data_IF_706409991094
#
_entry.id   IF_706409991094
#
_cell.length_a   1.000
_cell.length_b   1.000
_cell.length_c   1.000
_cell.angle_alpha   90.00
_cell.angle_beta   90.00
_cell.angle_gamma   90.00
#
_symmetry.space_group_name_H-M   'P 1'
#
loop_
_entity.id
_entity.type
_entity.pdbx_description
1 polymer ?
#
# COMPACT_ATOMS: atom_id res chain seq x y z
N UNK A 1 2.76 -15.47 14.43
CA UNK A 1 0.76 -15.23 14.35
C UNK A 1 1.06 -13.72 13.32
N UNK A 2 0.15 -13.30 12.27
CA UNK A 2 -0.20 -12.65 11.65
C UNK A 2 -1.54 -11.92 11.67
N UNK A 3 -1.35 -10.35 11.75
CA UNK A 3 -2.73 -9.69 11.57
C UNK A 3 -2.88 -8.91 10.46
N UNK A 4 -3.87 -9.11 9.83
CA UNK A 4 -4.89 -8.38 8.15
C UNK A 4 -5.41 -7.42 8.99
N UNK A 5 -5.43 -6.38 8.46
CA UNK A 5 -5.98 -5.28 8.64
C UNK A 5 -6.52 -4.38 8.05
N UNK A 6 -7.69 -4.46 7.42
CA UNK A 6 -8.15 -4.10 6.17
C UNK A 6 -9.18 -2.79 6.53
N UNK A 7 -8.83 -1.56 5.65
CA UNK A 7 -9.44 0.06 6.04
C UNK A 7 -10.16 -0.37 4.49
N UNK A 8 -11.05 -0.38 4.80
CA UNK A 8 -12.04 0.29 3.29
C UNK A 8 -13.46 1.01 3.82
N UNK A 9 -13.45 2.07 3.01
CA UNK A 9 -14.73 3.01 3.66
C UNK A 9 -16.13 2.40 2.75
N UNK A 10 -15.99 1.57 2.44
CA UNK A 10 -17.03 0.53 1.81
C UNK A 10 -18.47 0.53 2.84
N UNK A 11 -19.39 0.30 2.69
CA UNK A 11 -20.36 0.01 3.22
C UNK A 11 -20.76 -2.06 3.74
N UNK A 12 -20.54 -2.77 2.28
CA UNK A 12 -20.12 -4.00 2.17
C UNK A 12 -18.44 -4.53 2.20
N UNK A 13 -17.50 -5.25 3.02
CA UNK A 13 -16.53 -5.46 3.04
C UNK A 13 -16.14 -6.76 1.79
N UNK A 14 -16.43 -6.82 0.55
CA UNK A 14 -16.24 -7.79 0.17
C UNK A 14 -14.70 -8.68 -0.01
N UNK A 15 -13.79 -8.02 0.29
CA UNK A 15 -12.32 -7.94 0.37
C UNK A 15 -12.33 -9.20 1.81
N UNK A 16 -13.01 -8.75 2.64
CA UNK A 16 -13.17 -9.88 3.70
C UNK A 16 -13.54 -11.24 3.74
N UNK A 17 -14.56 -10.88 2.82
CA UNK A 17 -15.43 -12.82 2.35
C UNK A 17 -14.07 -13.72 1.63
N UNK A 18 -13.18 -12.68 0.83
CA UNK A 18 -12.22 -13.71 -0.14
C UNK A 18 -11.65 -13.85 1.30
N UNK A 19 -11.20 -13.16 1.91
CA UNK A 19 -9.95 -13.26 3.32
C UNK A 19 -10.63 -14.27 3.95
N UNK A 20 -11.59 -14.49 4.55
CA UNK A 20 -12.11 -15.78 5.23
C UNK A 20 -11.36 -16.98 5.54
N UNK A 21 -11.25 -17.27 4.03
CA UNK A 21 -10.54 -18.35 4.33
C UNK A 21 -9.19 -18.81 4.58
N UNK A 22 -8.35 -17.36 4.73
CA UNK A 22 -7.12 -17.11 5.13
C UNK A 22 -7.26 -17.52 6.56
N UNK A 23 -7.94 -17.14 7.65
CA UNK A 23 -8.71 -17.36 8.94
C UNK A 23 -8.02 -18.69 9.52
N UNK A 24 -7.14 -18.31 10.69
CA UNK A 24 -6.34 -19.77 11.14
C UNK A 24 -6.18 -19.60 12.57
N UNK A 25 -5.40 -20.27 13.70
CA UNK A 25 -4.82 -19.97 14.51
C UNK A 25 -3.44 -19.05 14.63
N UNK A 26 -3.07 -18.74 12.88
CA UNK A 26 -1.92 -17.73 12.90
C UNK A 26 -2.05 -16.83 12.50
N UNK A 27 -3.46 -16.91 11.90
CA UNK A 27 -3.76 -15.42 10.51
C UNK A 27 -5.05 -14.97 11.52
N UNK A 28 -5.31 -13.90 11.97
CA UNK A 28 -6.74 -12.90 12.05
C UNK A 28 -6.53 -11.95 11.09
N UNK A 29 -7.68 -11.45 10.96
CA UNK A 29 -8.46 -10.41 10.08
C UNK A 29 -9.21 -9.81 10.49
N UNK A 30 -9.02 -8.45 10.98
CA UNK A 30 -9.63 -7.09 11.33
C UNK A 30 -10.03 -5.68 10.18
N UNK A 31 -11.07 -5.49 10.30
CA UNK A 31 -11.45 -4.40 10.07
C UNK A 31 -11.66 -3.00 10.29
N UNK A 32 -11.58 -1.62 9.23
CA UNK A 32 -11.92 -0.86 9.90
C UNK A 32 -13.04 -0.41 8.87
N UNK A 33 -14.17 -0.11 9.11
CA UNK A 33 -15.28 0.34 8.56
C UNK A 33 -15.53 1.63 8.92
N UNK A 34 -16.03 2.34 7.57
CA UNK A 34 -17.03 3.59 7.81
C UNK A 34 -15.89 4.74 8.37
N UNK A 35 -16.47 5.67 8.27
CA UNK A 35 -15.63 6.72 8.59
C UNK A 35 -16.43 8.18 8.06
N UNK A 36 -17.47 9.36 9.07
CA UNK A 36 -17.84 10.35 7.86
C UNK A 36 -16.42 11.40 7.43
N UNK A 37 -15.76 11.24 7.84
CA UNK A 37 -14.76 12.17 7.76
C UNK A 37 -13.02 11.69 7.50
N UNK A 38 -12.02 12.21 7.68
CA UNK A 38 -10.77 12.00 8.05
C UNK A 38 -10.44 11.77 9.10
N UNK A 39 -10.41 12.70 10.70
CA UNK A 39 -10.27 12.57 11.63
C UNK A 39 -10.82 11.34 12.41
N UNK A 40 -12.18 10.78 11.63
CA UNK A 40 -12.95 9.62 12.61
C UNK A 40 -11.83 8.64 11.80
N UNK A 41 -11.62 8.43 10.91
CA UNK A 41 -11.04 7.55 9.68
C UNK A 41 -9.83 7.18 10.77
N UNK A 42 -8.95 8.03 10.95
CA UNK A 42 -7.37 8.26 11.45
C UNK A 42 -7.85 7.86 12.72
N UNK A 43 -8.23 7.74 14.02
CA UNK A 43 -8.76 7.73 15.44
C UNK A 43 -8.87 6.02 15.27
N UNK A 44 -9.64 5.74 14.08
CA UNK A 44 -10.48 4.35 14.30
C UNK A 44 -9.35 3.68 13.85
N UNK A 45 -8.09 3.96 13.01
CA UNK A 45 -7.18 3.27 12.65
C UNK A 45 -5.75 3.35 13.73
N UNK A 46 -5.75 4.08 14.34
CA UNK A 46 -5.13 4.14 15.46
C UNK A 46 -5.54 3.34 16.26
N UNK A 47 -6.84 3.29 16.70
CA UNK A 47 -7.10 2.40 17.69
C UNK A 47 -7.23 1.24 17.37
N UNK A 48 -7.78 0.95 16.06
CA UNK A 48 -7.64 -0.96 15.75
C UNK A 48 -6.07 -1.31 15.84
N UNK A 49 -4.95 -0.53 15.87
CA UNK A 49 -3.56 -0.58 15.72
C UNK A 49 -3.42 -0.79 17.21
N UNK A 50 -3.57 -0.15 18.24
CA UNK A 50 -3.54 -0.28 19.46
C UNK A 50 -4.26 -1.91 19.73
N UNK A 51 -5.43 -2.24 19.83
CA UNK A 51 -6.28 -3.66 19.89
C UNK A 51 -5.06 -4.62 19.14
N UNK A 52 -4.94 -4.66 17.66
CA UNK A 52 -3.85 -5.12 17.45
C UNK A 52 -2.44 -5.55 18.13
N UNK A 53 -2.12 -4.38 18.68
CA UNK A 53 -0.65 -4.72 19.47
C UNK A 53 -0.77 -5.06 20.47
N UNK A 54 -1.93 -4.80 20.99
CA UNK A 54 -2.02 -6.05 22.56
C UNK A 54 -2.48 -7.51 22.17
N UNK A 55 -3.03 -7.64 20.94
CA UNK A 55 -2.87 -9.11 20.43
C UNK A 55 -1.30 -9.91 20.53
N UNK A 56 -0.23 -8.69 20.38
CA UNK A 56 1.15 -9.54 20.14
C UNK A 56 1.01 -10.26 18.71
N UNK A 57 0.55 -10.15 18.09
CA UNK A 57 1.18 -10.50 16.48
C UNK A 57 2.47 -9.86 16.20
N UNK A 58 2.99 -10.98 15.29
CA UNK A 58 4.63 -10.97 15.23
C UNK A 58 4.65 -10.05 13.91
N UNK A 59 3.64 -9.88 12.81
CA UNK A 59 3.56 -9.35 11.79
C UNK A 59 1.93 -8.68 11.32
N UNK A 60 1.97 -7.43 11.28
CA UNK A 60 0.65 -6.66 10.35
C UNK A 60 0.36 -6.42 9.56
N UNK A 61 -0.04 -6.93 8.25
CA UNK A 61 -0.50 -6.36 6.89
C UNK A 61 -1.54 -5.02 7.28
N UNK A 62 -1.66 -3.87 6.16
CA UNK A 62 -2.47 -3.70 6.09
C UNK A 62 -2.48 -3.35 4.90
N UNK A 63 -3.88 -3.27 4.37
CA UNK A 63 -4.47 -2.92 3.48
C UNK A 63 -5.05 -1.60 3.16
N UNK A 64 -4.52 -0.39 2.80
CA UNK A 64 -5.51 0.90 3.17
C UNK A 64 -6.19 1.27 1.96
N UNK A 65 -7.28 2.02 1.80
CA UNK A 65 -8.18 2.57 0.83
C UNK A 65 -7.36 2.57 -0.46
N UNK A 66 -7.89 3.03 -1.49
CA UNK A 66 -6.93 3.53 -2.39
C UNK A 66 -7.38 4.94 -2.66
N UNK A 67 -7.62 5.44 -1.99
CA UNK A 67 -7.45 6.92 -1.77
C UNK A 67 -6.63 7.48 -0.37
N UNK A 68 -6.19 6.62 0.44
CA UNK A 68 -5.43 6.85 1.45
C UNK A 68 -3.86 7.50 1.42
N UNK A 69 -3.79 8.23 2.30
CA UNK A 69 -2.18 9.07 2.08
C UNK A 69 -1.14 8.54 2.69
N UNK A 70 -0.38 8.62 1.88
CA UNK A 70 0.76 7.78 3.28
C UNK A 70 1.43 8.15 4.04
N UNK A 71 1.24 9.18 4.08
CA UNK A 71 2.31 10.32 4.75
C UNK A 71 1.19 9.77 6.36
N UNK A 72 -0.25 9.77 6.42
CA UNK A 72 -0.88 9.90 8.09
C UNK A 72 -0.71 8.69 8.10
N UNK A 73 -0.34 7.17 7.61
CA UNK A 73 0.31 6.27 8.18
C UNK A 73 1.15 6.38 9.07
N UNK A 74 2.18 7.31 8.01
CA UNK A 74 3.74 7.04 9.16
C UNK A 74 3.16 7.80 10.62
N UNK A 75 2.19 9.03 10.14
CA UNK A 75 1.95 10.13 11.26
C UNK A 75 1.37 9.13 12.51
N UNK A 76 0.30 8.14 11.86
CA UNK A 76 -0.55 7.48 12.84
C UNK A 76 0.41 6.38 13.36
N UNK A 77 1.41 5.64 13.05
CA UNK A 77 2.58 4.75 12.98
C UNK A 77 3.72 5.46 14.46
N UNK A 78 4.30 6.90 14.51
CA UNK A 78 4.94 7.14 14.84
C UNK A 78 4.14 7.92 16.18
N UNK A 79 3.12 7.90 16.18
CA UNK A 79 2.00 8.47 17.33
C UNK A 79 2.53 7.38 18.44
N UNK A 80 2.26 7.59 19.41
CA UNK A 80 2.30 7.22 21.03
C UNK A 80 0.88 6.14 21.12
N UNK A 81 0.87 5.29 21.88
CA UNK A 81 2.02 4.27 22.11
C UNK A 81 2.37 2.94 21.20
N UNK A 82 1.96 3.77 19.78
CA UNK A 82 2.64 3.14 18.33
C UNK A 82 3.93 2.86 18.20
N UNK A 83 4.47 3.91 18.49
CA UNK A 83 5.85 4.08 17.92
C UNK A 83 6.59 3.32 18.72
N UNK A 84 6.14 2.66 19.69
CA UNK A 84 6.92 2.25 20.55
C UNK A 84 6.64 0.33 20.50
N UNK A 85 5.92 0.30 19.73
CA UNK A 85 5.04 -1.18 18.93
C UNK A 85 5.21 -1.30 18.02
N UNK A 86 5.51 -0.89 16.99
CA UNK A 86 5.35 -0.89 15.82
C UNK A 86 6.55 -0.51 14.82
N UNK A 87 7.07 -1.32 13.67
CA UNK A 87 8.27 -0.46 13.32
C UNK A 87 7.60 -1.00 11.81
N UNK A 88 7.57 0.02 11.12
CA UNK A 88 7.78 -0.12 9.59
C UNK A 88 8.34 -1.23 8.77
N UNK A 89 7.76 -1.93 7.98
CA UNK A 89 8.57 -3.28 7.44
C UNK A 89 8.53 -3.09 6.12
N UNK A 90 7.77 -3.21 5.69
CA UNK A 90 7.88 -3.81 4.34
C UNK A 90 6.73 -2.63 3.88
N UNK A 91 6.93 -1.60 2.85
CA UNK A 91 5.77 -0.63 1.64
C UNK A 91 5.91 -1.39 0.12
N UNK A 92 4.81 -2.24 -0.16
CA UNK A 92 4.06 -2.38 -1.27
C UNK A 92 3.23 -1.54 -2.03
N UNK A 93 3.46 -0.99 -3.67
CA UNK A 93 3.02 -0.51 -3.92
C UNK A 93 2.30 -1.17 -5.27
N UNK A 94 0.75 -1.25 -5.74
CA UNK A 94 0.46 -1.99 -6.33
C UNK A 94 -0.35 -0.62 -7.84
N UNK A 95 0.38 -0.78 -8.51
CA UNK A 95 0.38 -0.01 -9.83
C UNK A 95 -0.50 -0.84 -10.96
N UNK A 96 -1.67 0.06 -12.21
CA UNK A 96 -2.44 -0.99 -12.82
C UNK A 96 -1.29 -0.50 -13.76
N UNK A 97 -0.79 -1.64 -15.04
CA UNK A 97 -0.31 -2.04 -16.19
C UNK A 97 -0.60 -0.82 -17.14
N UNK A 98 -1.77 -0.42 -17.12
CA UNK A 98 -2.66 0.50 -17.94
C UNK A 98 -2.98 2.10 -17.56
N UNK A 99 -1.71 2.44 -16.02
CA UNK A 99 -2.27 4.07 -15.64
C UNK A 99 -1.77 4.63 -16.47
N UNK A 100 -1.53 4.40 -17.18
CA UNK A 100 -0.43 5.77 -17.95
C UNK A 100 -1.58 5.96 -19.16
N UNK A 101 -2.81 5.13 -19.34
CA UNK A 101 -3.69 5.47 -19.78
C UNK A 101 -5.01 6.71 -19.98
N UNK A 102 -5.50 6.54 -18.35
CA UNK A 102 -6.55 7.24 -17.87
C UNK A 102 -6.47 7.57 -16.65
N UNK A 103 -5.24 7.98 -15.78
CA UNK A 103 -5.24 8.87 -15.05
C UNK A 103 -5.86 10.08 -14.37
N UNK A 104 -6.31 10.60 -13.72
CA UNK A 104 -6.59 11.80 -13.38
C UNK A 104 -5.51 12.59 -12.72
N UNK A 105 -5.47 13.42 -12.78
CA UNK A 105 -3.86 14.45 -11.97
C UNK A 105 -4.59 14.23 -10.54
N UNK A 106 -5.49 14.25 -9.58
CA UNK A 106 -5.72 13.49 -8.36
C UNK A 106 -4.84 12.08 -8.42
N UNK A 107 -5.52 10.94 -8.77
CA UNK A 107 -4.78 9.67 -9.29
C UNK A 107 -3.95 9.77 -9.62
N UNK A 108 -3.14 10.35 -10.23
CA UNK A 108 -1.62 10.30 -10.82
C UNK A 108 -0.73 10.74 -9.39
N UNK A 109 -0.98 11.62 -8.92
CA UNK A 109 -0.58 12.22 -7.15
C UNK A 109 -0.76 11.19 -6.34
N UNK A 110 -1.71 10.52 -6.02
CA UNK A 110 -1.94 9.12 -4.92
C UNK A 110 -0.96 7.94 -5.26
N UNK A 111 -0.90 7.85 -6.76
CA UNK A 111 -0.05 6.93 -6.75
C UNK A 111 1.95 7.10 -6.62
N UNK A 112 1.81 8.56 -7.51
CA UNK A 112 2.92 8.79 -7.31
C UNK A 112 3.95 9.01 -5.73
N UNK A 113 2.93 9.09 -4.84
CA UNK A 113 3.17 9.32 -3.46
C UNK A 113 3.54 8.22 -2.95
N UNK A 114 2.41 7.49 -2.96
CA UNK A 114 2.66 5.67 -2.48
C UNK A 114 3.96 5.13 -2.76
N UNK A 115 3.75 4.97 -4.19
CA UNK A 115 5.00 4.84 -4.97
C UNK A 115 6.56 5.30 -4.47
N UNK A 116 6.20 6.39 -4.29
CA UNK A 116 7.91 7.01 -3.53
C UNK A 116 8.29 6.68 -2.31
N UNK A 117 7.24 5.82 -1.47
CA UNK A 117 7.64 5.52 -0.51
C UNK A 117 7.99 3.63 -0.03
N UNK A 118 7.74 2.93 -1.48
CA UNK A 118 7.29 1.63 -2.19
C UNK A 118 8.84 0.86 -1.97
N UNK A 119 9.00 0.02 -1.46
CA UNK A 119 10.44 -0.96 -1.49
C UNK A 119 9.90 -1.70 -2.72
N UNK A 120 8.99 -2.08 -2.99
CA UNK A 120 8.28 -3.02 -4.29
C UNK A 120 7.31 -2.63 -4.74
N UNK A 121 7.01 -2.46 -5.97
CA UNK A 121 6.08 -2.40 -7.35
C UNK A 121 5.44 -3.38 -7.92
N UNK A 122 4.25 -3.85 -7.83
CA UNK A 122 3.32 -5.09 -8.26
C UNK A 122 2.62 -4.29 -9.46
N UNK A 123 2.77 -4.63 -10.78
CA UNK A 123 1.44 -4.24 -11.80
C UNK A 123 0.77 -5.68 -12.09
N UNK A 124 -0.50 -4.86 -11.28
CA UNK A 124 -1.77 -5.20 -11.91
C UNK A 124 -2.39 -5.46 -13.64
N UNK A 125 -2.64 -6.37 -13.56
CA UNK A 125 -3.28 -6.57 -15.52
C UNK A 125 -1.73 -6.73 -16.28
N UNK A 126 -1.01 -7.18 -15.57
CA UNK A 126 0.75 -7.13 -16.43
C UNK A 126 0.46 -8.17 -17.29
N UNK A 127 -0.30 -9.40 -17.28
CA UNK A 127 -0.32 -10.47 -18.16
C UNK A 127 -1.34 -9.89 -19.39
N UNK A 128 -2.16 -8.67 -18.95
CA UNK A 128 -2.90 -8.50 -20.48
C UNK A 128 -1.95 -7.21 -21.41
N UNK A 129 -1.09 -6.86 -20.86
CA UNK A 129 -0.30 -5.77 -21.36
C UNK A 129 1.34 -6.06 -22.08
N UNK A 130 1.70 -5.29 -23.17
CA UNK A 130 2.95 -6.33 -23.84
C UNK A 130 4.23 -5.21 -23.00
N UNK A 131 4.81 -5.64 -23.64
CA UNK A 131 6.41 -4.91 -22.92
C UNK A 131 6.59 -3.39 -23.42
N UNK A 132 5.90 -3.01 -24.20
CA UNK A 132 5.68 -1.65 -24.64
C UNK A 132 4.89 -0.70 -23.87
N UNK A 133 3.68 -1.56 -23.23
CA UNK A 133 2.65 -0.88 -22.51
C UNK A 133 3.57 -0.34 -21.08
N UNK A 134 4.02 -1.99 -20.62
CA UNK A 134 4.80 -1.74 -19.13
C UNK A 134 5.79 -0.71 -18.98
N UNK A 135 6.49 -0.34 -20.53
CA UNK A 135 7.44 0.58 -20.33
C UNK A 135 6.93 2.15 -20.76
N UNK A 136 5.48 2.03 -20.81
CA UNK A 136 5.28 3.57 -21.22
C UNK A 136 4.37 3.55 -19.55
N UNK A 137 4.08 2.91 -19.00
CA UNK A 137 3.65 2.61 -17.54
C UNK A 137 4.67 3.43 -16.53
N UNK A 138 5.66 2.49 -17.08
CA UNK A 138 6.79 2.92 -15.70
C UNK A 138 7.80 4.54 -16.36
N UNK A 139 7.72 4.78 -17.59
CA UNK A 139 7.74 6.47 -17.98
C UNK A 139 6.73 7.33 -17.29
N UNK A 140 5.53 6.89 -17.12
CA UNK A 140 4.28 8.14 -16.67
C UNK A 140 4.65 7.90 -15.30
N UNK A 141 4.83 6.72 -14.18
CA UNK A 141 4.99 6.68 -13.19
C UNK A 141 6.09 7.84 -13.03
N UNK A 142 7.32 7.39 -13.35
CA UNK A 142 8.60 8.38 -12.99
C UNK A 142 8.39 9.88 -13.37
N UNK A 143 7.43 10.38 -14.32
CA UNK A 143 6.97 11.81 -14.74
C UNK A 143 6.02 12.23 -13.87
N UNK A 144 5.27 11.49 -13.17
CA UNK A 144 4.13 11.59 -11.90
C UNK A 144 4.71 11.67 -10.82
N UNK A 145 6.18 11.34 -10.21
CA UNK A 145 7.03 11.11 -9.48
C UNK A 145 7.89 12.31 -9.54
N UNK A 146 8.22 12.82 -10.66
CA UNK A 146 9.09 14.26 -11.12
C UNK A 146 8.27 15.43 -11.01
N UNK A 147 6.69 14.74 -11.03
CA UNK A 147 6.05 16.36 -10.75
C UNK A 147 5.38 16.50 -9.81
N UNK A 148 5.39 16.02 -8.27
CA UNK A 148 5.43 15.78 -7.18
C UNK A 148 6.81 16.47 -6.48
N UNK A 149 7.73 16.82 -7.17
CA UNK A 149 9.10 17.02 -6.73
C UNK A 149 10.20 15.69 -6.22
N UNK A 150 9.56 14.50 -6.23
CA UNK A 150 10.32 13.40 -6.06
C UNK A 150 11.21 12.94 -6.99
N UNK A 151 12.54 12.75 -6.46
CA UNK A 151 13.48 12.36 -6.80
C UNK A 151 14.01 11.08 -7.14
N UNK A 152 13.37 10.05 -6.98
CA UNK A 152 12.88 8.56 -7.24
C UNK A 152 12.79 8.51 -8.77
N UNK A 153 13.80 7.60 -9.29
CA UNK A 153 13.36 6.57 -10.58
C UNK A 153 12.89 5.48 -10.14
N UNK A 154 11.91 5.13 -10.63
CA UNK A 154 12.04 3.34 -10.90
C UNK A 154 12.35 2.55 -12.51
N UNK A 155 13.03 1.40 -12.38
CA UNK A 155 13.19 0.90 -13.23
C UNK A 155 12.43 -0.76 -13.51
N UNK A 156 12.54 -1.26 -13.80
CA UNK A 156 12.87 -2.98 -14.17
C UNK A 156 12.66 -3.86 -13.22
N UNK A 157 13.83 -3.14 -12.14
CA UNK A 157 14.46 -3.73 -11.11
C UNK A 157 13.29 -3.60 -9.90
N UNK A 158 12.56 -2.27 -9.74
CA UNK A 158 11.60 -2.18 -8.65
C UNK A 158 10.39 -2.54 -8.65
N UNK A 159 9.89 -3.51 -10.31
CA UNK A 159 8.54 -4.02 -10.57
C UNK A 159 8.52 -5.38 -10.74
N UNK A 160 7.59 -6.12 -9.93
CA UNK A 160 7.36 -7.91 -10.16
C UNK A 160 5.81 -7.46 -11.18
N UNK A 161 5.79 -8.31 -12.17
CA UNK A 161 4.89 -8.43 -12.89
C UNK A 161 3.76 -9.64 -12.49
N UNK A 162 2.44 -8.94 -12.83
CA UNK A 162 1.28 -9.76 -11.87
C UNK A 162 1.56 -10.39 -10.34
N UNK A 163 0.84 -11.45 -9.77
CA UNK A 163 0.58 -11.87 -8.62
C UNK A 163 0.74 -13.39 -8.76
N UNK A 164 0.22 -13.71 -9.97
CA UNK A 164 -0.23 -15.36 -10.35
C UNK A 164 0.66 -16.32 -10.61
N UNK A 165 2.15 -15.49 -11.00
CA UNK A 165 3.50 -16.25 -11.44
C UNK A 165 4.57 -16.11 -10.28
N UNK A 166 3.89 -15.26 -9.47
CA UNK A 166 5.43 -15.01 -8.16
C UNK A 166 5.94 -16.39 -7.94
N UNK A 167 7.28 -16.88 -8.17
CA UNK A 167 7.92 -17.67 -7.68
C UNK A 167 8.11 -17.92 -5.83
N UNK A 168 8.43 -18.52 -5.23
CA UNK A 168 8.44 -18.21 -3.71
C UNK A 168 9.76 -17.72 -3.31
N UNK A 169 10.79 -17.12 -4.04
CA UNK A 169 12.01 -16.30 -4.27
C UNK A 169 11.35 -15.05 -4.21
N UNK A 170 10.33 -14.76 -5.49
CA UNK A 170 9.93 -13.41 -5.59
C UNK A 170 9.23 -13.02 -4.11
N UNK A 171 8.11 -13.96 -3.78
CA UNK A 171 7.40 -13.78 -2.66
C UNK A 171 8.48 -13.29 -1.33
N UNK A 172 9.22 -13.96 -1.48
CA UNK A 172 10.40 -13.73 -0.02
C UNK A 172 10.64 -12.31 -0.45
N UNK A 173 11.72 -11.99 -2.02
CA UNK A 173 11.75 -10.11 -1.59
C UNK A 173 11.01 -9.63 -1.89
N UNK A 174 9.63 -9.51 -2.01
CA UNK A 174 8.54 -8.47 -1.60
C UNK A 174 8.17 -8.88 -0.03
N UNK A 175 8.41 -9.77 0.36
CA UNK A 175 8.52 -9.86 2.12
C UNK A 175 9.69 -9.46 2.77
N UNK A 176 10.45 -8.61 1.80
CA UNK A 176 11.98 -8.32 2.82
C UNK A 176 12.17 -7.01 2.14
N UNK A 177 11.32 -6.38 1.05
CA UNK A 177 11.50 -5.56 0.00
C UNK A 177 11.74 -4.13 0.56
N UNK A 178 11.55 -3.66 2.41
CA UNK A 178 11.62 -2.80 3.26
C UNK A 178 10.65 -1.91 2.63
N UNK A 179 11.44 -0.28 2.53
CA UNK A 179 10.72 0.81 2.65
C UNK A 179 12.17 1.91 2.03
N UNK A 180 11.47 3.08 1.41
CA UNK A 180 12.32 4.37 0.98
C UNK A 180 11.65 5.29 1.70
N UNK A 181 12.25 6.50 2.30
CA UNK A 181 11.69 7.65 3.04
C UNK A 181 12.07 8.62 1.49
N UNK A 182 11.33 8.82 1.17
CA UNK A 182 11.74 10.14 -0.26
C UNK A 182 10.36 11.53 0.53
N UNK A 183 11.34 12.49 0.23
CA UNK A 183 10.62 14.05 0.31
C UNK A 183 10.15 14.15 -1.36
N UNK A 184 8.67 15.04 -1.12
CA UNK A 184 7.85 15.29 -2.30
C UNK A 184 7.29 16.16 -1.55
N UNK A 185 6.55 17.34 -2.30
CA UNK A 185 5.69 18.12 -2.63
C UNK A 185 4.02 17.62 -2.00
N UNK A 186 4.11 17.78 -0.85
CA UNK A 186 2.45 17.81 -0.60
C UNK A 186 1.59 18.33 -1.53
N UNK A 187 0.31 17.71 -1.53
CA UNK A 187 -1.07 18.60 -2.58
C UNK A 187 -2.15 18.34 -1.28
N UNK A 188 -2.57 19.67 -1.07
CA UNK A 188 -4.51 18.83 -0.42
C UNK A 188 -4.86 18.44 -1.20
N UNK A 189 -5.57 17.25 -1.28
CA UNK A 189 -6.20 16.61 -1.94
C UNK A 189 -7.71 16.63 -2.67
#
# INVERSE_FOLDING_TARGET
TVGILENDYGAINVDMMLLQDLMSDNCELEMISGGCDEETHRRRFKTKLISMGMCGYDRVIVEPSGVYDIDEFFDVIHDEPLDKWYEPGNIIAIADASAADNLSEKSSYVLASEISCAGKIILSHSDEADEQKIKDTIDYINLSLKDIGCKRQIGMGDIKKGILNLTDEDLKEIAECGYRLNSYQKQDI
#
